data_IF_622010540574
#
_entry.id   IF_622010540574
#
_cell.length_a   1.000
_cell.length_b   1.000
_cell.length_c   1.000
_cell.angle_alpha   90.00
_cell.angle_beta   90.00
_cell.angle_gamma   90.00
#
_symmetry.space_group_name_H-M   'P 1'
#
loop_
_entity.id
_entity.type
_entity.pdbx_description
1 polymer ?
#
# COMPACT_ATOMS: atom_id res chain seq x y z
N UNK A 1 6.33 28.15 16.35
CA UNK A 1 4.72 27.60 16.15
C UNK A 1 4.22 27.70 14.74
N UNK A 2 5.09 28.73 13.76
CA UNK A 2 4.09 28.05 12.25
C UNK A 2 4.94 26.54 12.31
N UNK A 3 5.96 26.26 12.52
CA UNK A 3 6.51 25.21 12.41
C UNK A 3 5.81 23.74 12.72
N UNK A 4 5.62 24.02 13.84
CA UNK A 4 4.67 22.99 15.26
C UNK A 4 3.19 22.95 14.16
N UNK A 5 2.75 23.81 13.45
CA UNK A 5 1.70 23.37 12.92
C UNK A 5 1.51 22.99 11.79
N UNK A 6 2.80 23.07 10.69
CA UNK A 6 2.53 22.36 9.30
C UNK A 6 2.57 20.97 9.58
N UNK A 7 3.82 20.72 10.57
CA UNK A 7 3.90 19.20 11.14
C UNK A 7 2.85 18.36 12.09
N UNK A 8 2.01 18.93 12.55
CA UNK A 8 0.77 18.36 12.85
C UNK A 8 -0.17 18.43 11.75
N UNK A 9 -0.33 18.90 10.70
CA UNK A 9 -1.12 19.02 9.66
C UNK A 9 -0.59 18.25 8.36
N UNK A 10 0.32 17.43 8.55
CA UNK A 10 1.53 16.49 7.80
C UNK A 10 1.01 15.20 8.38
N UNK A 11 1.65 15.24 9.54
CA UNK A 11 1.54 13.88 10.71
C UNK A 11 -0.12 13.72 10.40
N UNK A 12 -1.37 14.37 10.65
CA UNK A 12 -2.63 13.64 10.43
C UNK A 12 -3.32 13.25 8.91
N UNK A 13 -2.51 13.56 8.09
CA UNK A 13 -2.64 13.36 7.03
C UNK A 13 -2.63 12.58 6.45
N UNK A 14 -1.37 11.90 6.83
CA UNK A 14 -0.93 10.80 6.76
C UNK A 14 -1.23 9.56 7.51
N UNK A 15 -1.65 9.68 8.85
CA UNK A 15 -2.58 9.06 9.97
C UNK A 15 -3.50 8.72 9.29
N UNK A 16 -4.36 9.54 8.40
CA UNK A 16 -5.96 9.47 7.45
C UNK A 16 -5.58 8.64 6.46
N UNK A 17 -3.99 8.25 5.57
CA UNK A 17 -4.47 7.84 4.75
C UNK A 17 -3.72 5.96 5.37
N UNK A 18 -3.27 5.86 6.46
CA UNK A 18 -2.55 4.74 6.88
C UNK A 18 -4.41 3.96 7.74
N UNK A 19 -5.01 5.44 8.43
CA UNK A 19 -6.49 4.56 9.12
C UNK A 19 -7.41 4.07 7.83
N UNK A 20 -7.37 4.61 6.46
CA UNK A 20 -8.09 4.59 5.66
C UNK A 20 -7.44 2.91 5.04
N UNK A 21 -6.08 2.71 4.83
CA UNK A 21 -6.00 1.24 4.44
C UNK A 21 -6.06 0.44 5.55
N UNK A 22 -6.00 0.72 6.71
CA UNK A 22 -6.13 -0.06 8.05
C UNK A 22 -8.16 -0.47 7.72
N UNK A 23 -8.80 0.18 7.46
CA UNK A 23 -9.78 0.05 6.90
C UNK A 23 -10.64 -0.96 5.50
N UNK A 24 -9.67 -0.66 4.68
CA UNK A 24 -9.60 -1.04 3.36
C UNK A 24 -9.36 -2.73 3.83
N UNK A 25 -8.23 -2.99 4.25
CA UNK A 25 -7.42 -3.87 5.13
C UNK A 25 -8.17 -4.64 5.55
N UNK A 26 -9.06 -4.42 6.54
CA UNK A 26 -10.05 -5.27 7.28
C UNK A 26 -11.26 -5.50 6.56
N UNK A 27 -12.26 -4.89 5.69
CA UNK A 27 -12.98 -5.22 4.72
C UNK A 27 -12.65 -5.89 3.99
N UNK A 28 -11.39 -6.13 3.30
CA UNK A 28 -10.41 -7.18 2.70
C UNK A 28 -10.79 -8.70 3.36
N UNK A 29 -10.20 -8.70 4.34
CA UNK A 29 -10.09 -9.81 5.89
C UNK A 29 -11.27 -10.57 5.70
N UNK A 30 -12.58 -9.72 6.13
CA UNK A 30 -14.13 -9.91 6.20
C UNK A 30 -13.96 -10.54 5.03
N UNK A 31 -14.09 -9.73 3.92
CA UNK A 31 -14.71 -10.56 2.69
C UNK A 31 -14.34 -12.07 2.30
N UNK A 32 -12.53 -11.55 2.05
CA UNK A 32 -12.16 -13.23 2.30
C UNK A 32 -12.86 -14.47 2.76
N UNK A 33 -13.03 -14.06 4.52
CA UNK A 33 -13.51 -15.17 4.76
C UNK A 33 -14.73 -15.53 4.87
N UNK A 34 -15.72 -14.43 4.48
CA UNK A 34 -17.46 -14.58 3.70
C UNK A 34 -17.40 -15.41 2.32
N UNK A 35 -16.71 -14.53 1.48
CA UNK A 35 -16.68 -15.14 0.35
C UNK A 35 -16.07 -16.52 0.06
N UNK A 36 -15.10 -16.51 0.34
CA UNK A 36 -14.97 -18.87 0.78
C UNK A 36 -15.98 -19.15 1.10
N UNK A 37 -16.22 -18.83 2.37
CA UNK A 37 -16.96 -19.73 3.26
C UNK A 37 -18.40 -20.53 2.34
N UNK A 38 -18.97 -18.58 1.56
CA UNK A 38 -20.37 -18.79 1.09
C UNK A 38 -20.31 -19.62 -0.15
N UNK A 39 -18.86 -19.96 -0.75
CA UNK A 39 -18.31 -20.72 -1.90
C UNK A 39 -18.24 -22.41 -1.41
N UNK A 40 -17.95 -22.51 -0.05
CA UNK A 40 -17.49 -23.51 0.55
C UNK A 40 -16.34 -23.73 0.00
N UNK A 41 -15.59 -22.96 -0.46
CA UNK A 41 -13.86 -23.05 -0.74
C UNK A 41 -12.80 -23.02 -0.11
N UNK A 42 -12.12 -24.34 -0.18
CA UNK A 42 -11.73 -24.91 0.98
C UNK A 42 -9.95 -24.22 0.24
N UNK A 43 -9.82 -24.52 -1.07
CA UNK A 43 -8.41 -24.52 -1.33
C UNK A 43 -7.54 -22.82 -0.72
N UNK A 44 -6.21 -22.74 -1.63
CA UNK A 44 -5.41 -21.68 -1.51
C UNK A 44 -6.02 -20.87 -2.60
N UNK A 45 -5.91 -19.34 -2.18
CA UNK A 45 -6.52 -18.22 -2.91
C UNK A 45 -6.20 -17.09 -1.99
N UNK A 46 -5.72 -16.24 -3.46
CA UNK A 46 -4.87 -14.71 -3.55
C UNK A 46 -5.71 -13.83 -2.76
N UNK A 47 -6.86 -14.27 -2.12
CA UNK A 47 -7.72 -13.52 -1.59
C UNK A 47 -7.51 -13.44 0.27
N UNK A 48 -6.61 -14.05 0.36
CA UNK A 48 -6.10 -14.02 1.81
C UNK A 48 -5.22 -13.46 1.77
N UNK A 49 -4.42 -12.86 0.28
CA UNK A 49 -3.05 -12.04 0.68
C UNK A 49 -3.67 -10.50 0.48
N UNK A 50 -4.68 -10.01 0.23
CA UNK A 50 -5.70 -8.88 0.24
C UNK A 50 -5.05 -7.75 1.13
N UNK A 51 -5.22 -8.54 2.36
CA UNK A 51 -5.67 -7.74 3.76
C UNK A 51 -4.37 -7.23 4.17
N UNK A 52 -3.74 -8.62 4.21
CA UNK A 52 -2.11 -8.54 4.70
C UNK A 52 -1.15 -7.88 3.80
N UNK A 53 -1.51 -7.44 2.55
CA UNK A 53 -0.64 -6.38 1.63
C UNK A 53 -1.00 -4.75 2.25
N UNK A 54 -2.54 -4.94 2.23
CA UNK A 54 -3.06 -3.05 2.67
C UNK A 54 -3.18 -2.90 3.79
N UNK A 55 -2.13 -3.69 5.22
CA UNK A 55 -1.86 -3.48 6.38
C UNK A 55 -0.66 -3.33 6.37
N UNK A 56 0.59 -4.53 5.85
CA UNK A 56 1.78 -4.29 5.81
C UNK A 56 2.08 -3.34 5.20
N UNK A 57 2.13 -3.09 3.62
CA UNK A 57 2.16 -1.84 2.61
C UNK A 57 1.55 -0.44 2.85
N UNK A 58 0.30 -0.68 3.01
CA UNK A 58 -0.47 0.11 3.12
C UNK A 58 -0.52 0.72 4.33
N UNK A 59 -1.26 -0.01 5.80
CA UNK A 59 -1.28 1.01 6.92
C UNK A 59 -0.03 1.05 7.52
N UNK A 60 1.01 -0.08 7.88
CA UNK A 60 2.17 0.25 8.50
C UNK A 60 3.05 1.23 7.54
N UNK A 61 3.15 1.48 6.41
CA UNK A 61 4.65 2.11 5.43
C UNK A 61 3.80 3.76 5.99
N UNK A 62 2.45 3.58 5.83
CA UNK A 62 2.03 5.62 5.89
C UNK A 62 1.89 5.79 7.78
N UNK A 63 1.91 4.70 8.89
CA UNK A 63 1.94 5.06 9.65
C UNK A 63 3.40 5.34 10.42
N UNK A 64 4.40 4.71 9.81
CA UNK A 64 5.90 5.11 9.82
C UNK A 64 6.43 6.30 9.48
N UNK A 65 6.01 6.78 8.28
CA UNK A 65 5.82 8.41 7.13
C UNK A 65 5.00 8.91 8.14
N UNK A 66 4.02 8.93 8.99
CA UNK A 66 3.46 10.33 10.29
C UNK A 66 4.24 10.09 10.99
N UNK A 67 5.07 9.40 11.02
CA UNK A 67 5.77 9.48 12.27
C UNK A 67 7.06 10.12 12.39
N UNK A 68 7.52 10.05 10.80
CA UNK A 68 8.87 11.10 10.55
C UNK A 68 8.69 12.30 9.90
N UNK A 69 7.09 12.15 9.77
CA UNK A 69 6.62 13.81 9.16
C UNK A 69 5.89 14.62 10.95
N UNK A 70 6.13 13.92 11.59
CA UNK A 70 5.85 14.89 12.73
C UNK A 70 6.90 15.55 13.32
N UNK A 71 8.32 14.77 12.47
CA UNK A 71 9.71 15.33 13.09
C UNK A 71 10.42 16.25 11.74
N UNK A 72 9.56 16.32 10.86
CA UNK A 72 10.59 16.54 9.57
C UNK A 72 9.93 17.05 8.69
N UNK A 73 10.09 18.10 7.90
CA UNK A 73 9.49 18.60 6.93
C UNK A 73 9.57 17.43 5.56
N UNK A 74 8.88 16.39 5.46
CA UNK A 74 9.10 15.48 4.27
C UNK A 74 8.78 16.18 2.72
N UNK A 75 7.51 17.14 3.19
CA UNK A 75 6.97 17.89 1.87
C UNK A 75 7.35 18.36 0.85
N UNK A 76 8.46 19.14 1.26
CA UNK A 76 9.34 20.01 0.42
C UNK A 76 10.41 18.83 -0.77
N UNK A 77 10.43 17.64 -0.43
CA UNK A 77 11.35 16.63 -0.92
C UNK A 77 10.80 16.09 -2.15
N UNK A 78 11.39 16.45 -3.78
CA UNK A 78 10.80 15.86 -4.68
C UNK A 78 10.56 14.21 -4.58
N UNK A 79 11.97 13.82 -4.26
CA UNK A 79 11.99 12.44 -3.72
C UNK A 79 10.82 11.72 -2.89
N UNK A 80 10.24 12.40 -2.39
CA UNK A 80 9.30 11.76 -0.80
C UNK A 80 7.75 12.04 -2.12
N UNK A 81 7.64 13.07 -2.63
CA UNK A 81 6.31 13.71 -3.19
C UNK A 81 6.72 12.83 -4.91
N UNK A 82 7.68 12.21 -4.91
CA UNK A 82 7.25 10.76 -6.51
C UNK A 82 7.41 9.56 -5.31
N UNK A 83 7.55 9.31 -4.37
CA UNK A 83 7.39 8.34 -3.62
C UNK A 83 5.64 7.79 -3.47
N UNK A 84 5.15 9.18 -2.60
CA UNK A 84 3.93 9.70 -2.27
C UNK A 84 2.92 9.07 -3.73
N UNK A 85 3.41 9.46 -5.27
CA UNK A 85 2.51 9.30 -5.90
C UNK A 85 2.62 7.80 -6.94
N UNK A 86 3.90 7.01 -6.98
CA UNK A 86 4.05 6.29 -7.06
C UNK A 86 3.54 4.84 -6.86
N UNK A 87 3.63 4.89 -5.19
CA UNK A 87 3.25 4.03 -3.91
C UNK A 87 1.88 3.63 -3.94
N UNK A 88 1.02 5.17 -3.81
CA UNK A 88 -0.59 5.10 -3.55
C UNK A 88 -1.05 5.00 -4.67
N UNK A 89 -0.23 4.33 -6.17
CA UNK A 89 -1.19 4.25 -7.26
C UNK A 89 -0.09 1.93 -7.29
N UNK A 90 0.87 1.73 -6.69
CA UNK A 90 1.44 0.32 -6.62
C UNK A 90 0.60 -0.07 -5.73
N UNK A 91 0.29 -0.28 -4.56
CA UNK A 91 -0.08 -0.68 -3.56
C UNK A 91 -1.71 -1.24 -3.49
N UNK A 92 -2.53 0.10 -4.26
CA UNK A 92 -3.79 -0.38 -4.74
C UNK A 92 -3.90 -1.24 -6.08
N UNK A 93 -3.24 -0.91 -6.82
CA UNK A 93 -2.87 -1.86 -8.17
C UNK A 93 -3.08 -2.89 -7.53
N UNK A 94 -1.74 -3.41 -6.88
CA UNK A 94 -1.13 -4.98 -6.49
C UNK A 94 -2.69 -5.56 -5.50
N UNK A 95 -3.22 -5.19 -4.60
CA UNK A 95 -4.11 -5.41 -4.05
C UNK A 95 -5.55 -5.64 -5.11
N UNK A 96 -6.05 -4.93 -5.69
CA UNK A 96 -7.02 -5.13 -6.56
C UNK A 96 -6.68 -6.24 -7.68
N UNK A 97 -5.20 -6.47 -8.15
CA UNK A 97 -5.20 -7.61 -8.83
C UNK A 97 -5.15 -9.19 -7.89
N UNK A 98 -4.77 -8.70 -6.46
CA UNK A 98 -4.80 -9.74 -5.83
C UNK A 98 -6.22 -10.27 -5.64
N UNK A 99 -7.24 -9.32 -5.60
CA UNK A 99 -8.74 -9.57 -5.53
C UNK A 99 -8.96 -9.99 -6.65
N UNK A 100 -8.85 -9.64 -7.94
CA UNK A 100 -9.36 -10.15 -9.12
C UNK A 100 -8.92 -11.82 -8.93
N UNK A 101 -7.62 -12.22 -9.35
CA UNK A 101 -6.90 -13.38 -9.19
C UNK A 101 -7.84 -14.24 -8.26
N UNK A 102 -7.93 -13.97 -7.06
CA UNK A 102 -8.91 -14.23 -5.66
C UNK A 102 -9.88 -14.68 -6.00
N UNK A 103 -10.81 -13.47 -6.32
CA UNK A 103 -12.36 -14.15 -6.98
C UNK A 103 -12.25 -15.08 -8.06
N UNK A 104 -11.66 -15.16 -8.72
CA UNK A 104 -11.32 -15.80 -10.19
C UNK A 104 -11.79 -17.34 -9.93
N UNK A 105 -10.32 -18.10 -8.80
CA UNK A 105 -9.75 -19.08 -8.39
C UNK A 105 -11.32 -19.57 -7.47
N UNK A 106 -11.52 -18.46 -6.70
CA UNK A 106 -13.06 -19.19 -5.82
C UNK A 106 -13.68 -19.70 -6.81
N UNK A 107 -14.37 -19.15 -7.55
CA UNK A 107 -15.50 -19.15 -8.54
C UNK A 107 -15.00 -20.60 -9.58
N UNK A 108 -13.72 -20.58 -9.14
CA UNK A 108 -13.11 -21.91 -10.28
C UNK A 108 -13.83 -21.49 -11.95
N UNK A 109 -13.78 -20.19 -12.28
CA UNK A 109 -13.70 -19.21 -13.17
C UNK A 109 -12.58 -19.58 -14.62
N UNK A 110 -12.73 -20.67 -15.80
CA UNK A 110 -12.12 -20.78 -17.00
C UNK A 110 -11.36 -19.11 -17.50
N UNK A 111 -10.28 -18.97 -17.14
CA UNK A 111 -9.63 -17.86 -17.63
C UNK A 111 -8.88 -17.83 -19.04
N UNK A 112 -8.72 -17.70 -19.59
CA UNK A 112 -8.50 -17.77 -21.20
C UNK A 112 -7.07 -17.50 -21.16
N UNK A 113 -5.39 -17.99 -21.89
CA UNK A 113 -4.27 -17.63 -21.18
C UNK A 113 -3.87 -16.37 -21.24
N UNK A 114 -4.84 -15.36 -22.64
CA UNK A 114 -4.47 -14.06 -22.45
C UNK A 114 -5.01 -13.05 -21.22
N UNK A 115 -6.22 -13.45 -20.56
CA UNK A 115 -6.83 -12.58 -19.41
C UNK A 115 -5.58 -13.44 -18.23
N UNK A 116 -5.82 -14.51 -17.72
CA UNK A 116 -4.43 -14.96 -17.29
C UNK A 116 -3.48 -14.53 -17.11
N UNK A 117 -2.48 -13.92 -18.15
CA UNK A 117 -1.06 -13.13 -18.77
C UNK A 117 -1.44 -11.64 -18.14
N UNK A 118 -2.80 -11.04 -18.69
CA UNK A 118 -3.19 -9.95 -18.13
C UNK A 118 -2.98 -9.39 -16.78
N UNK A 119 -4.02 -10.26 -15.74
CA UNK A 119 -3.58 -9.94 -14.59
C UNK A 119 -2.49 -9.97 -13.88
N UNK A 120 -1.52 -11.49 -14.50
CA UNK A 120 -0.18 -11.24 -13.66
C UNK A 120 0.73 -10.25 -13.73
N UNK A 121 0.44 -9.41 -15.61
CA UNK A 121 1.42 -8.54 -15.65
C UNK A 121 1.05 -7.43 -15.30
N UNK A 122 -0.44 -6.88 -14.90
CA UNK A 122 -0.59 -5.91 -14.28
C UNK A 122 -0.73 -6.06 -13.18
N UNK A 123 -0.26 -7.28 -12.05
CA UNK A 123 0.52 -7.45 -10.96
C UNK A 123 1.59 -7.46 -10.84
N UNK A 124 2.09 -7.63 -11.66
CA UNK A 124 3.81 -7.43 -11.40
C UNK A 124 3.99 -5.80 -12.04
N UNK A 125 3.22 -5.25 -12.51
CA UNK A 125 3.55 -3.54 -12.68
C UNK A 125 3.19 -2.95 -11.02
N UNK A 126 1.91 -3.51 -10.55
CA UNK A 126 1.72 -2.80 -8.76
C UNK A 126 2.84 -3.37 -7.99
N UNK A 127 3.66 -4.56 -8.39
CA UNK A 127 4.77 -4.68 -7.76
C UNK A 127 6.31 -3.49 -7.57
N UNK A 128 6.61 -3.93 -9.08
CA UNK A 128 7.18 -2.81 -9.76
C UNK A 128 7.26 -1.60 -8.69
N UNK A 129 6.00 -0.84 -9.03
CA UNK A 129 5.84 0.58 -8.52
C UNK A 129 5.68 0.27 -6.64
N UNK A 130 5.12 -0.23 -6.17
CA UNK A 130 5.50 -0.38 -4.92
C UNK A 130 6.51 -0.83 -4.36
N UNK A 131 8.06 -1.39 -4.95
CA UNK A 131 9.02 -1.89 -4.39
C UNK A 131 9.72 -0.41 -5.28
N UNK A 132 9.84 0.49 -6.25
CA UNK A 132 10.29 1.43 -6.74
C UNK A 132 9.91 2.57 -5.28
N UNK A 133 8.57 3.04 -5.39
CA UNK A 133 8.01 3.74 -3.78
C UNK A 133 8.59 3.63 -2.61
N UNK A 134 8.77 2.02 -1.96
CA UNK A 134 9.71 2.05 -1.04
C UNK A 134 11.36 2.54 -1.57
N UNK A 135 11.64 2.17 -2.17
CA UNK A 135 13.44 2.77 -2.46
C UNK A 135 13.68 3.75 -2.10
N UNK A 136 12.19 5.06 -3.19
CA UNK A 136 12.14 6.33 -3.06
C UNK A 136 11.91 6.91 -1.46
N UNK A 137 10.92 6.18 -0.93
CA UNK A 137 10.95 7.02 0.83
C UNK A 137 12.00 6.24 1.56
N UNK A 138 12.79 5.53 1.41
CA UNK A 138 14.27 5.28 2.46
C UNK A 138 15.09 6.24 1.62
N UNK A 139 15.58 6.21 0.68
CA UNK A 139 16.07 7.18 0.07
C UNK A 139 15.68 9.19 0.51
N UNK A 140 14.78 8.94 0.39
CA UNK A 140 13.94 10.11 1.29
C UNK A 140 14.54 10.90 2.39
N UNK A 141 14.26 9.37 3.69
CA UNK A 141 14.05 9.79 4.58
C UNK A 141 15.84 9.61 4.94
N UNK A 142 16.63 8.96 4.41
CA UNK A 142 18.41 8.92 4.70
C UNK A 142 18.59 10.45 4.24
N UNK A 143 18.46 10.95 3.64
CA UNK A 143 18.65 12.52 3.08
C UNK A 143 18.06 13.38 4.11
N UNK A 144 16.84 13.00 4.24
CA UNK A 144 16.56 14.07 5.39
C UNK A 144 16.84 13.84 7.37
N UNK A 145 17.56 12.47 7.70
CA UNK A 145 18.27 12.25 8.33
C UNK A 145 19.53 13.11 8.47
N UNK A 146 20.26 13.01 7.59
CA UNK A 146 21.64 13.35 7.28
C UNK A 146 21.53 14.78 7.15
N UNK A 147 20.91 15.65 6.78
CA UNK A 147 20.69 17.48 6.85
C UNK A 147 20.40 17.84 8.25
N UNK A 148 20.02 17.11 9.33
CA UNK A 148 19.69 17.48 10.68
C UNK A 148 21.21 17.55 11.57
N UNK A 149 21.92 17.19 11.43
CA UNK A 149 23.05 16.79 12.05
C UNK A 149 24.05 17.97 11.38
N UNK A 150 24.05 18.78 11.50
CA UNK A 150 25.67 19.90 11.26
C UNK A 150 25.71 20.04 12.85
N UNK A 151 26.94 19.97 12.90
CA UNK A 151 27.79 20.39 14.64
C UNK A 151 27.64 21.82 14.75
#
# INVERSE_FOLDING_TARGET
>A
MFFEEKGDTNMKKYLNLSLLYAICAMAGGVFYREFTKLHAFTGVTALGRVHTHLFLLGMMVFLVVALFAARQDLTGHKLFQAFLWIYNIGVPLSAAMLLVRGVTQVLALPLSAGASAAISGVAGIGHILTGTGIILLLVSLKKTAGAGVSP
#
